data_IF_006641474354
#
_entry.id   IF_006641474354
#
_cell.length_a   1.000
_cell.length_b   1.000
_cell.length_c   1.000
_cell.angle_alpha   90.00
_cell.angle_beta   90.00
_cell.angle_gamma   90.00
#
_symmetry.space_group_name_H-M   'P 1'
#
loop_
_entity.id
_entity.type
_entity.pdbx_description
1 polymer ?
#
# COMPACT_ATOMS: atom_id res chain seq x y z
N UNK A 1 -30.04 -24.68 16.51
CA UNK A 1 -29.19 -23.14 16.55
C UNK A 1 -29.75 -22.68 15.28
N UNK A 2 -30.00 -21.20 15.09
CA UNK A 2 -30.61 -20.66 13.96
C UNK A 2 -29.41 -19.27 13.58
N UNK A 3 -29.08 -19.24 12.40
CA UNK A 3 -28.49 -18.25 11.63
C UNK A 3 -29.08 -17.44 10.65
N UNK A 4 -29.19 -15.95 11.30
CA UNK A 4 -29.94 -15.10 10.51
C UNK A 4 -28.93 -14.95 8.72
N UNK A 5 -30.24 -15.27 7.89
CA UNK A 5 -30.18 -15.73 6.31
C UNK A 5 -30.25 -14.19 5.72
N UNK A 6 -30.79 -13.05 6.81
CA UNK A 6 -30.70 -11.65 5.79
C UNK A 6 -29.18 -11.01 5.75
N UNK A 7 -27.78 -11.68 6.84
CA UNK A 7 -27.02 -11.65 7.21
C UNK A 7 -26.29 -11.65 5.47
N UNK A 8 -26.60 -12.91 5.43
CA UNK A 8 -26.15 -13.71 4.26
C UNK A 8 -26.42 -13.32 2.83
N UNK A 9 -27.84 -13.05 2.51
CA UNK A 9 -28.17 -12.81 1.77
C UNK A 9 -27.92 -11.01 1.43
N UNK A 10 -27.67 -10.22 2.56
CA UNK A 10 -27.07 -8.95 2.02
C UNK A 10 -25.82 -8.87 1.40
N UNK A 11 -25.01 -10.04 1.63
CA UNK A 11 -23.50 -10.15 1.45
C UNK A 11 -23.37 -10.48 0.06
N UNK A 12 -24.31 -11.89 -0.12
CA UNK A 12 -24.67 -11.72 -1.89
C UNK A 12 -25.59 -10.44 -2.49
N UNK A 13 -26.02 -9.75 -1.99
CA UNK A 13 -26.62 -8.60 -2.92
C UNK A 13 -25.74 -7.53 -3.16
N UNK A 14 -24.69 -7.30 -2.32
CA UNK A 14 -23.54 -5.89 -1.95
C UNK A 14 -22.11 -6.38 -2.55
N UNK A 15 -22.02 -7.68 -2.51
CA UNK A 15 -20.49 -8.22 -2.47
C UNK A 15 -20.08 -9.16 -3.10
N UNK A 16 -20.88 -9.96 -4.14
CA UNK A 16 -20.65 -11.04 -5.09
C UNK A 16 -20.68 -12.11 -4.65
N UNK A 17 -20.70 -12.59 -3.59
CA UNK A 17 -20.48 -13.35 -3.09
C UNK A 17 -21.40 -14.36 -3.28
N UNK A 18 -21.50 -15.56 -4.05
CA UNK A 18 -22.60 -16.74 -4.12
C UNK A 18 -22.98 -17.24 -2.77
N UNK A 19 -24.29 -16.86 -2.27
CA UNK A 19 -24.88 -17.17 -1.64
C UNK A 19 -24.73 -18.87 -0.55
N UNK A 20 -24.06 -19.57 -1.55
CA UNK A 20 -24.28 -21.00 -1.86
C UNK A 20 -22.70 -21.34 -0.67
N UNK A 21 -21.42 -20.74 -1.45
CA UNK A 21 -20.32 -20.59 -1.52
C UNK A 21 -20.19 -20.15 0.28
N UNK A 22 -21.07 -19.29 0.88
CA UNK A 22 -21.29 -18.89 2.57
C UNK A 22 -22.14 -19.78 2.90
N UNK A 23 -22.82 -20.49 2.66
CA UNK A 23 -23.77 -21.45 3.53
C UNK A 23 -21.88 -22.38 3.30
N UNK A 24 -21.76 -23.12 2.58
CA UNK A 24 -20.45 -23.73 2.84
C UNK A 24 -19.72 -23.69 3.51
N UNK A 25 -19.10 -22.36 3.36
CA UNK A 25 -18.02 -22.32 4.41
C UNK A 25 -18.25 -21.78 6.31
N UNK A 26 -19.75 -21.18 6.03
CA UNK A 26 -20.06 -21.47 7.49
C UNK A 26 -20.27 -22.81 8.47
N UNK A 27 -20.97 -24.06 7.60
CA UNK A 27 -20.88 -25.44 8.05
C UNK A 27 -19.68 -25.98 8.29
N UNK A 28 -18.18 -25.86 7.40
CA UNK A 28 -17.06 -25.67 8.09
C UNK A 28 -16.64 -25.29 8.86
N UNK A 29 -17.34 -23.95 9.26
CA UNK A 29 -16.62 -22.91 10.51
C UNK A 29 -17.25 -23.92 11.68
N UNK A 30 -18.72 -23.96 11.31
CA UNK A 30 -19.68 -24.70 12.91
C UNK A 30 -19.26 -25.93 12.61
N UNK A 31 -18.65 -27.23 12.11
CA UNK A 31 -18.01 -28.16 12.01
C UNK A 31 -16.55 -28.28 12.45
N UNK A 32 -16.03 -27.59 12.51
CA UNK A 32 -14.27 -27.06 12.95
C UNK A 32 -14.58 -26.65 14.60
N UNK A 33 -15.56 -25.98 14.82
CA UNK A 33 -15.94 -25.51 16.44
C UNK A 33 -16.45 -26.88 17.14
N UNK A 34 -17.18 -27.77 16.37
CA UNK A 34 -18.02 -28.86 16.71
C UNK A 34 -16.79 -29.94 17.01
N UNK A 35 -16.43 -30.28 16.84
CA UNK A 35 -14.65 -31.15 16.73
C UNK A 35 -14.16 -30.25 18.09
N UNK A 36 -13.79 -29.07 17.69
CA UNK A 36 -13.13 -28.76 18.99
C UNK A 36 -13.71 -29.22 20.20
N UNK A 37 -15.16 -28.40 19.87
CA UNK A 37 -15.88 -28.47 21.96
C UNK A 37 -15.75 -30.26 22.45
N UNK A 38 -16.51 -31.04 21.48
CA UNK A 38 -16.82 -32.39 21.49
C UNK A 38 -15.52 -33.14 22.19
N UNK A 39 -13.80 -32.81 21.84
CA UNK A 39 -12.56 -33.83 21.88
C UNK A 39 -12.46 -34.54 20.96
N UNK A 40 -12.91 -34.58 19.79
CA UNK A 40 -13.02 -35.59 18.90
C UNK A 40 -12.32 -35.32 17.86
N UNK A 41 -11.31 -36.13 18.43
CA UNK A 41 -9.51 -35.67 17.45
C UNK A 41 -9.65 -36.61 15.87
N UNK A 42 -8.73 -35.81 15.09
CA UNK A 42 -8.97 -36.49 13.85
C UNK A 42 -8.06 -38.18 13.77
N UNK A 43 -9.24 -38.87 13.86
CA UNK A 43 -8.83 -40.37 13.90
C UNK A 43 -8.31 -40.17 12.41
N UNK A 44 -7.19 -41.26 12.52
CA UNK A 44 -6.03 -41.50 11.34
C UNK A 44 -6.36 -42.32 10.13
N UNK A 45 -7.55 -42.89 10.24
CA UNK A 45 -8.18 -43.47 9.25
C UNK A 45 -9.56 -43.47 8.70
N UNK A 46 -9.72 -42.15 8.00
CA UNK A 46 -10.77 -41.89 6.83
C UNK A 46 -11.87 -42.71 6.90
N UNK A 47 -12.54 -42.72 8.31
CA UNK A 47 -13.80 -42.63 8.34
C UNK A 47 -14.57 -41.93 9.07
N UNK A 48 -16.08 -41.70 8.94
CA UNK A 48 -16.76 -40.03 8.21
C UNK A 48 -16.39 -39.24 9.43
N UNK A 49 -16.29 -37.84 9.19
CA UNK A 49 -16.27 -37.14 9.72
C UNK A 49 -17.91 -36.54 10.18
N UNK A 50 -18.09 -35.88 11.20
CA UNK A 50 -19.34 -34.95 11.53
C UNK A 50 -19.64 -34.19 10.14
N UNK A 51 -20.87 -33.98 10.21
CA UNK A 51 -21.42 -32.96 9.35
C UNK A 51 -22.43 -31.89 9.52
N UNK A 52 -22.24 -31.02 8.96
CA UNK A 52 -22.62 -29.88 9.95
C UNK A 52 -23.61 -29.45 8.23
N UNK A 53 -25.29 -29.35 8.64
CA UNK A 53 -26.00 -28.52 7.66
C UNK A 53 -26.78 -27.57 7.73
N UNK A 54 -26.48 -26.28 6.87
CA UNK A 54 -27.41 -25.10 7.06
C UNK A 54 -28.32 -24.75 5.71
N UNK A 55 -29.67 -25.22 6.36
CA UNK A 55 -30.87 -24.49 5.80
C UNK A 55 -31.02 -23.25 5.35
N UNK A 56 -30.59 -23.86 3.79
CA UNK A 56 -31.00 -22.38 2.95
C UNK A 56 -31.99 -20.99 3.35
N UNK A 57 -33.18 -21.70 3.89
CA UNK A 57 -34.69 -21.19 3.62
C UNK A 57 -34.86 -20.80 5.38
N UNK A 58 -34.70 -21.92 5.97
CA UNK A 58 -35.03 -22.03 7.77
C UNK A 58 -33.77 -20.94 8.70
N UNK A 59 -32.36 -21.05 8.22
CA UNK A 59 -31.47 -21.13 9.12
C UNK A 59 -30.92 -21.86 10.14
N UNK A 60 -31.86 -22.92 9.46
CA UNK A 60 -31.39 -23.91 10.94
C UNK A 60 -30.30 -25.02 10.74
N UNK A 61 -29.54 -25.08 11.73
CA UNK A 61 -28.18 -25.67 11.55
C UNK A 61 -28.50 -27.16 12.09
N UNK A 62 -28.10 -28.00 11.50
CA UNK A 62 -28.32 -29.58 12.33
C UNK A 62 -26.84 -30.04 11.63
N UNK A 63 -26.59 -30.74 12.94
CA UNK A 63 -25.38 -31.91 13.36
C UNK A 63 -25.10 -33.13 12.95
N UNK A 64 -24.75 -33.69 12.02
CA UNK A 64 -25.02 -35.09 11.96
C UNK A 64 -23.88 -35.66 12.06
N UNK A 65 -23.97 -36.81 12.86
CA UNK A 65 -22.87 -37.59 13.69
C UNK A 65 -22.94 -39.37 12.56
N UNK A 66 -21.84 -39.88 12.36
CA UNK A 66 -22.23 -41.31 11.90
C UNK A 66 -22.57 -41.99 13.49
N UNK A 67 -23.01 -43.09 13.44
CA UNK A 67 -23.77 -44.12 14.20
C UNK A 67 -22.50 -45.74 13.81
N UNK A 68 -21.88 -45.92 14.53
CA UNK A 68 -21.09 -46.94 14.40
C UNK A 68 -21.64 -48.63 15.51
N UNK A 69 -21.57 -49.71 14.57
CA UNK A 69 -21.74 -50.73 14.72
C UNK A 69 -20.52 -51.10 16.18
N UNK A 70 -20.87 -52.42 16.78
CA UNK A 70 -19.97 -52.89 17.58
C UNK A 70 -18.26 -52.97 17.11
N UNK A 71 -19.00 -53.65 15.29
CA UNK A 71 -17.29 -53.37 14.69
C UNK A 71 -16.42 -52.38 14.31
N UNK A 72 -17.20 -51.41 14.56
CA UNK A 72 -17.06 -49.92 14.09
C UNK A 72 -17.30 -49.24 12.89
N UNK A 73 -18.12 -50.21 11.92
CA UNK A 73 -18.65 -49.84 10.65
C UNK A 73 -19.64 -48.67 10.76
N UNK A 74 -19.85 -47.47 9.84
CA UNK A 74 -20.64 -46.95 10.06
C UNK A 74 -22.39 -47.86 9.40
N UNK A 75 -22.81 -47.65 10.73
CA UNK A 75 -24.35 -48.24 9.85
C UNK A 75 -25.64 -46.87 9.74
N UNK A 76 -25.07 -45.55 10.06
CA UNK A 76 -25.99 -44.68 10.15
C UNK A 76 -25.63 -43.01 10.54
N UNK A 77 -25.96 -42.23 10.08
CA UNK A 77 -26.07 -40.77 10.83
C UNK A 77 -27.38 -40.49 11.86
N UNK A 78 -26.63 -40.25 13.03
CA UNK A 78 -28.01 -39.53 14.09
C UNK A 78 -27.46 -38.10 14.52
N UNK A 79 -28.45 -37.05 14.55
CA UNK A 79 -28.80 -35.52 14.67
C UNK A 79 -28.68 -35.70 16.21
N UNK A 80 -27.10 -35.28 16.29
CA UNK A 80 -26.16 -34.76 17.50
C UNK A 80 -26.34 -32.88 17.87
N UNK A 81 -27.19 -32.64 19.19
CA UNK A 81 -27.47 -31.30 19.54
C UNK A 81 -26.47 -31.09 21.38
N UNK A 82 -25.28 -31.09 21.22
CA UNK A 82 -24.46 -30.62 22.35
C UNK A 82 -25.37 -29.84 22.99
N UNK A 83 -24.97 -30.51 24.65
CA UNK A 83 -25.91 -29.02 25.58
C UNK A 83 -24.48 -28.11 25.05
N UNK A 84 -25.50 -26.66 25.15
CA UNK A 84 -24.40 -25.38 24.95
C UNK A 84 -23.84 -24.93 24.05
N UNK A 85 -23.61 -25.70 22.43
CA UNK A 85 -22.81 -25.68 21.89
C UNK A 85 -23.66 -24.60 20.40
N UNK A 86 -24.52 -24.54 21.04
CA UNK A 86 -25.64 -23.26 20.25
C UNK A 86 -24.54 -22.13 20.37
N UNK A 87 -24.32 -21.79 21.76
CA UNK A 87 -23.61 -20.57 21.16
C UNK A 87 -22.31 -20.10 20.87
N UNK A 88 -21.59 -21.61 21.12
CA UNK A 88 -20.05 -22.03 20.40
C UNK A 88 -20.77 -21.81 18.95
N UNK A 89 -21.25 -22.85 18.21
CA UNK A 89 -21.99 -22.44 16.72
C UNK A 89 -22.32 -20.97 16.32
N UNK A 90 -22.60 -20.63 17.04
CA UNK A 90 -23.22 -19.11 16.25
C UNK A 90 -22.58 -18.11 16.69
N UNK A 91 -21.35 -18.19 17.65
CA UNK A 91 -19.88 -17.78 17.91
C UNK A 91 -19.28 -18.40 16.48
N UNK A 92 -19.00 -18.96 16.30
CA UNK A 92 -18.08 -19.50 15.25
C UNK A 92 -18.74 -19.04 13.73
N UNK A 93 -20.11 -19.08 13.20
CA UNK A 93 -20.29 -18.59 12.30
C UNK A 93 -20.40 -17.12 12.33
N UNK A 94 -20.62 -16.48 13.26
CA UNK A 94 -20.52 -14.39 12.99
C UNK A 94 -19.33 -14.59 12.92
N UNK A 95 -17.98 -14.95 13.67
CA UNK A 95 -16.88 -15.27 13.20
C UNK A 95 -16.33 -15.22 12.14
N UNK A 96 -16.71 -16.11 11.22
CA UNK A 96 -16.73 -16.36 9.26
C UNK A 96 -17.45 -15.02 8.76
N UNK A 97 -18.67 -14.92 8.90
CA UNK A 97 -19.13 -14.54 8.49
C UNK A 97 -18.61 -12.17 8.22
N UNK A 98 -17.81 -12.68 9.51
CA UNK A 98 -17.06 -11.03 9.76
C UNK A 98 -15.85 -10.99 8.93
N UNK A 99 -15.02 -12.01 9.12
CA UNK A 99 -13.85 -12.26 8.45
C UNK A 99 -14.06 -12.27 7.05
N UNK A 100 -15.34 -12.60 6.64
CA UNK A 100 -15.32 -13.31 4.95
C UNK A 100 -15.57 -11.72 4.60
N UNK A 101 -16.53 -10.99 5.66
CA UNK A 101 -16.64 -9.31 5.36
C UNK A 101 -15.42 -8.30 5.14
N UNK A 102 -14.44 -8.96 6.31
CA UNK A 102 -13.24 -8.37 5.87
C UNK A 102 -12.23 -8.55 4.75
N UNK A 103 -11.67 -10.04 4.43
CA UNK A 103 -11.08 -9.88 3.23
C UNK A 103 -11.89 -9.47 2.12
N UNK A 104 -13.52 -9.16 1.79
CA UNK A 104 -13.69 -8.63 0.77
C UNK A 104 -13.56 -7.34 1.08
N UNK A 105 -13.48 -6.65 2.34
CA UNK A 105 -13.20 -5.03 1.98
C UNK A 105 -11.67 -4.84 1.63
N UNK A 106 -10.69 -5.65 2.29
CA UNK A 106 -9.37 -5.36 2.19
C UNK A 106 -9.29 -6.06 0.39
N UNK A 107 -9.46 -6.95 -0.36
CA UNK A 107 -9.31 -7.03 -1.62
C UNK A 107 -9.65 -5.74 -2.80
N UNK A 108 -10.94 -5.36 -2.17
CA UNK A 108 -11.64 -4.05 -2.54
C UNK A 108 -10.46 -2.74 -2.36
N UNK A 109 -9.89 -2.70 -1.30
CA UNK A 109 -9.06 -2.00 -0.68
C UNK A 109 -8.14 -1.97 -1.45
N UNK A 110 -7.35 -3.38 -2.08
CA UNK A 110 -5.96 -3.69 -2.38
C UNK A 110 -5.99 -3.75 -3.89
N UNK A 111 -7.45 -3.88 -4.38
CA UNK A 111 -7.57 -3.23 -5.88
C UNK A 111 -7.08 -1.70 -6.14
N UNK A 112 -7.77 -0.81 -5.00
CA UNK A 112 -7.70 0.67 -5.36
C UNK A 112 -6.39 0.89 -5.30
N UNK A 113 -5.45 0.49 -4.37
CA UNK A 113 -4.01 1.21 -4.29
C UNK A 113 -3.00 0.51 -4.90
N UNK A 114 -3.78 -0.53 -5.56
CA UNK A 114 -2.79 -1.27 -7.02
C UNK A 114 -1.89 -0.34 -7.78
N UNK A 115 -3.19 0.18 -8.27
CA UNK A 115 -3.32 0.95 -9.54
C UNK A 115 -2.61 2.32 -9.06
N UNK A 116 -2.28 2.93 -8.31
CA UNK A 116 -1.63 4.13 -7.12
C UNK A 116 0.13 3.69 -6.56
N UNK A 117 0.29 1.88 -6.71
CA UNK A 117 1.58 1.61 -6.47
C UNK A 117 2.33 3.08 -7.58
N UNK A 118 3.53 3.68 -6.86
CA UNK A 118 4.32 4.53 -7.97
C UNK A 118 3.72 5.70 -7.86
N UNK A 119 2.45 5.90 -7.10
CA UNK A 119 2.00 7.82 -7.57
C UNK A 119 2.03 8.57 -5.98
N UNK A 120 2.00 9.76 -5.99
CA UNK A 120 1.36 10.44 -4.60
C UNK A 120 0.55 10.49 -3.97
N UNK A 121 0.10 9.85 -2.81
CA UNK A 121 -0.57 10.38 -2.24
C UNK A 121 -0.77 11.22 -1.27
N UNK A 122 -2.08 11.59 -0.43
CA UNK A 122 -2.46 12.68 0.54
C UNK A 122 -2.98 12.04 1.74
N UNK A 123 -2.81 12.18 3.10
CA UNK A 123 -3.21 11.76 3.98
C UNK A 123 -2.92 12.44 5.43
N UNK A 124 -3.11 11.99 6.44
CA UNK A 124 -3.35 12.74 7.70
C UNK A 124 -2.77 11.27 8.52
N UNK A 125 -1.61 12.17 9.27
CA UNK A 125 -0.65 11.64 10.02
C UNK A 125 -1.63 11.32 11.42
N UNK A 126 -1.43 9.93 11.37
CA UNK A 126 -1.74 9.18 12.63
C UNK A 126 -0.98 8.49 13.60
N UNK A 127 -1.25 8.83 15.20
CA UNK A 127 0.04 7.97 16.01
C UNK A 127 -0.49 6.84 16.13
N UNK A 128 0.63 6.14 15.65
CA UNK A 128 0.68 4.13 16.23
C UNK A 128 0.88 3.80 17.35
N UNK A 129 0.86 2.56 17.57
CA UNK A 129 1.37 2.08 19.23
C UNK A 129 2.89 2.24 18.91
N UNK A 130 3.46 1.69 18.03
CA UNK A 130 5.02 2.07 18.04
C UNK A 130 5.29 3.71 17.44
N UNK A 131 5.87 4.59 18.56
CA UNK A 131 5.96 5.67 18.14
C UNK A 131 7.00 6.16 16.25
N UNK A 132 7.72 5.25 16.36
CA UNK A 132 8.57 4.58 15.18
C UNK A 132 8.04 4.98 13.79
N UNK A 133 7.23 4.01 14.14
CA UNK A 133 6.16 3.76 12.49
C UNK A 133 5.41 4.87 12.45
N UNK A 134 5.12 5.39 11.28
CA UNK A 134 4.42 6.35 11.25
C UNK A 134 2.75 5.88 10.57
N UNK A 135 1.60 5.97 11.33
CA UNK A 135 0.39 5.16 10.48
C UNK A 135 0.19 7.19 9.43
N UNK A 136 -0.48 6.68 8.28
CA UNK A 136 -1.03 7.68 7.04
C UNK A 136 -2.45 7.13 6.73
N UNK A 137 -3.37 7.77 7.32
CA UNK A 137 -4.56 7.88 6.88
C UNK A 137 -5.06 8.07 5.47
N UNK A 138 -5.11 7.53 4.76
CA UNK A 138 -5.76 7.34 3.10
C UNK A 138 -7.29 7.84 2.90
N UNK A 139 -8.00 7.53 4.04
CA UNK A 139 -9.46 7.86 3.97
C UNK A 139 -10.47 6.40 4.64
N UNK A 140 -9.53 5.46 3.47
CA UNK A 140 -10.41 4.39 3.23
C UNK A 140 -9.45 2.90 4.21
N UNK A 141 -7.89 3.29 3.97
CA UNK A 141 -6.86 2.55 4.91
C UNK A 141 -5.91 3.52 5.66
N UNK A 142 -5.27 2.92 6.60
CA UNK A 142 -3.53 3.57 6.58
C UNK A 142 -2.64 2.66 5.99
N UNK A 143 -1.87 3.77 5.72
CA UNK A 143 -0.89 3.86 5.07
C UNK A 143 0.47 3.30 5.93
N UNK A 144 1.76 2.77 6.28
CA UNK A 144 2.37 2.66 6.99
C UNK A 144 3.78 3.64 6.69
N UNK A 145 4.42 4.51 7.22
CA UNK A 145 5.80 4.87 6.50
C UNK A 145 6.84 4.64 7.91
N UNK A 146 7.16 3.65 7.10
CA UNK A 146 8.27 2.91 8.07
C UNK A 146 9.64 4.14 8.30
N UNK A 147 10.71 3.85 9.56
CA UNK A 147 11.69 4.63 9.61
C UNK A 147 12.84 4.69 8.56
N UNK A 148 13.03 3.66 7.63
CA UNK A 148 13.68 3.84 6.71
C UNK A 148 13.54 5.10 5.33
N UNK A 149 12.23 4.63 4.98
CA UNK A 149 11.16 5.94 4.65
C UNK A 149 10.86 7.32 5.23
N UNK A 150 11.72 7.33 5.95
CA UNK A 150 11.24 9.10 7.06
C UNK A 150 12.10 9.67 6.48
N UNK A 151 12.23 11.01 6.44
CA UNK A 151 13.14 12.03 6.09
C UNK A 151 13.81 12.09 7.63
N UNK A 152 15.06 12.13 7.98
CA UNK A 152 15.67 13.06 9.34
C UNK A 152 15.59 13.96 9.13
N UNK A 153 15.30 14.73 10.53
CA UNK A 153 14.60 15.61 11.20
C UNK A 153 13.08 16.14 10.23
N UNK A 154 12.73 15.60 9.80
CA UNK A 154 11.11 16.01 9.61
C UNK A 154 9.87 16.03 10.55
N UNK A 155 9.28 16.78 10.76
CA UNK A 155 8.09 16.36 12.30
C UNK A 155 6.94 15.96 11.30
N UNK A 156 6.60 14.51 12.28
CA UNK A 156 5.64 13.89 11.19
C UNK A 156 4.46 14.19 12.84
N UNK A 157 3.72 15.22 13.09
CA UNK A 157 3.13 15.15 13.82
C UNK A 157 1.81 14.82 13.77
N UNK A 158 0.70 14.22 15.02
CA UNK A 158 -0.34 13.42 14.45
C UNK A 158 -1.49 14.46 14.30
N UNK A 159 -2.30 14.67 13.45
CA UNK A 159 -3.14 15.34 12.70
C UNK A 159 -2.79 16.49 11.73
N UNK A 160 -1.31 16.33 11.30
CA UNK A 160 -0.95 16.80 9.96
C UNK A 160 -0.94 16.38 8.76
N UNK A 161 -1.46 17.00 7.80
CA UNK A 161 -1.43 16.34 6.41
C UNK A 161 -0.21 16.31 6.00
N UNK A 162 0.07 15.23 5.30
CA UNK A 162 1.07 15.36 4.69
C UNK A 162 0.91 14.36 2.86
N UNK A 163 1.65 14.95 1.64
CA UNK A 163 2.13 14.14 1.11
C UNK A 163 3.38 12.94 1.12
N UNK A 164 3.24 11.74 0.14
CA UNK A 164 3.62 10.25 0.66
C UNK A 164 3.57 9.34 -1.01
N UNK A 165 4.90 9.15 -1.40
CA UNK A 165 4.76 8.49 -2.54
C UNK A 165 4.54 6.60 -2.15
N UNK A 166 4.01 6.15 -2.81
CA UNK A 166 3.21 4.65 -2.70
C UNK A 166 4.52 3.91 -2.88
N UNK A 167 5.25 3.11 -2.30
CA UNK A 167 6.52 2.75 -2.60
C UNK A 167 6.13 0.67 -2.50
N UNK A 168 4.71 0.41 -1.97
CA UNK A 168 4.32 -1.06 -2.71
C UNK A 168 2.91 -1.23 -2.18
N UNK A 169 2.00 -2.17 -2.27
CA UNK A 169 0.50 -2.57 -2.35
C UNK A 169 0.68 -3.58 -2.10
N UNK A 170 0.35 -4.39 -0.67
CA UNK A 170 0.29 -5.91 -0.72
C UNK A 170 -0.81 -6.49 0.18
N UNK A 171 -0.77 -7.65 0.13
CA UNK A 171 -1.58 -8.16 1.23
C UNK A 171 -0.74 -8.89 2.36
N UNK A 172 -1.34 -8.08 3.46
CA UNK A 172 -0.15 -8.33 5.17
C UNK A 172 -0.77 -9.36 6.00
N UNK A 173 -0.49 -9.91 6.78
CA UNK A 173 -1.16 -10.85 7.82
C UNK A 173 -2.26 -10.31 8.47
N UNK A 174 -2.91 -8.79 8.27
CA UNK A 174 -3.98 -8.16 9.22
C UNK A 174 -4.88 -7.66 7.67
N UNK A 175 -4.97 -7.45 6.83
CA UNK A 175 -5.14 -7.24 5.49
C UNK A 175 -4.36 -6.57 4.48
N UNK A 176 -5.00 -5.50 3.78
CA UNK A 176 -4.24 -4.55 2.97
C UNK A 176 -2.60 -3.53 3.48
N UNK A 177 -2.16 -3.76 3.29
CA UNK A 177 -0.67 -3.24 3.87
C UNK A 177 -0.26 -2.28 1.85
N UNK A 178 -0.26 -1.06 2.82
CA UNK A 178 0.59 0.11 2.10
C UNK A 178 1.66 0.52 2.63
N UNK A 179 2.68 0.33 1.91
CA UNK A 179 3.96 1.37 2.33
C UNK A 179 4.51 2.71 1.19
N UNK A 180 4.86 3.28 2.47
CA UNK A 180 4.76 5.40 1.64
C UNK A 180 5.88 5.86 1.87
N UNK A 181 6.51 6.31 1.46
CA UNK A 181 8.03 6.86 1.74
C UNK A 181 7.56 8.48 1.48
N UNK A 182 8.57 9.10 2.22
CA UNK A 182 8.73 10.62 2.17
C UNK A 182 11.19 10.76 1.63
N UNK A 183 11.12 9.83 1.62
CA UNK A 183 12.80 10.04 1.18
C UNK A 183 12.72 9.31 -0.09
N UNK A 184 11.35 8.98 -0.82
CA UNK A 184 12.29 8.03 -2.28
C UNK A 184 12.02 9.19 -3.16
N UNK A 185 12.91 9.28 -4.17
CA UNK A 185 13.19 10.02 -5.41
C UNK A 185 12.05 10.70 -6.10
N UNK A 186 11.64 9.59 -6.37
CA UNK A 186 10.13 9.65 -7.16
C UNK A 186 8.95 10.87 -6.36
N UNK A 187 9.15 10.91 -5.36
CA UNK A 187 8.00 11.75 -4.30
C UNK A 187 8.51 13.37 -5.36
N UNK A 188 9.55 13.66 -5.16
CA UNK A 188 9.92 14.76 -6.14
C UNK A 188 9.50 15.09 -7.31
N UNK A 189 9.86 14.18 -8.33
CA UNK A 189 9.22 13.99 -9.85
C UNK A 189 7.65 14.25 -9.55
N UNK A 190 7.11 13.71 -8.67
CA UNK A 190 5.45 13.61 -8.72
C UNK A 190 4.98 14.80 -8.11
N UNK A 191 5.50 15.29 -7.32
CA UNK A 191 5.28 16.89 -6.49
C UNK A 191 5.30 18.27 -7.95
N UNK A 192 6.70 17.90 -8.42
CA UNK A 192 6.63 18.99 -9.65
C UNK A 192 5.65 18.58 -10.82
N UNK A 193 5.51 17.44 -10.98
CA UNK A 193 4.52 17.19 -12.33
C UNK A 193 2.44 17.64 -11.31
N UNK A 194 2.81 17.88 -9.98
CA UNK A 194 1.77 18.85 -9.58
C UNK A 194 1.27 19.58 -9.89
N UNK A 195 3.12 20.81 -9.83
CA UNK A 195 2.75 22.02 -9.73
C UNK A 195 3.42 22.72 -10.80
N UNK A 196 3.74 22.10 -11.78
CA UNK A 196 4.35 22.03 -13.11
C UNK A 196 3.69 22.06 -14.24
N UNK A 197 2.59 22.71 -14.79
CA UNK A 197 1.72 21.86 -16.09
C UNK A 197 2.37 21.45 -17.42
N UNK A 198 3.74 21.78 -17.72
CA UNK A 198 4.40 21.77 -18.65
C UNK A 198 5.29 20.05 -18.73
N UNK A 199 5.06 20.30 -17.29
CA UNK A 199 5.58 18.75 -16.96
C UNK A 199 4.68 17.33 -17.13
N UNK A 200 2.99 17.74 -16.18
CA UNK A 200 2.12 17.20 -16.72
C UNK A 200 1.64 16.82 -17.81
N UNK A 201 2.11 17.39 -18.95
CA UNK A 201 1.75 17.29 -20.10
C UNK A 201 2.93 16.71 -21.19
N UNK A 202 4.19 16.56 -20.46
CA UNK A 202 5.20 16.10 -20.89
C UNK A 202 5.93 17.29 -22.15
N UNK A 203 5.32 18.55 -21.65
CA UNK A 203 6.53 19.38 -22.65
C UNK A 203 7.71 19.84 -21.91
N UNK A 204 8.14 19.73 -20.88
CA UNK A 204 9.11 19.57 -19.77
C UNK A 204 9.30 18.04 -19.35
N UNK A 205 10.37 17.77 -19.85
CA UNK A 205 10.96 16.69 -18.80
C UNK A 205 12.00 16.58 -17.75
N UNK A 206 11.65 15.68 -16.94
CA UNK A 206 13.11 15.59 -15.06
C UNK A 206 13.63 14.49 -16.21
N UNK A 207 14.87 15.04 -16.99
CA UNK A 207 15.52 13.73 -17.55
C UNK A 207 16.45 12.82 -16.57
N UNK A 208 16.81 13.61 -14.93
CA UNK A 208 17.72 12.82 -14.27
C UNK A 208 17.07 13.95 -12.90
N UNK A 209 17.58 12.94 -11.59
CA UNK A 209 17.27 13.42 -10.22
C UNK A 209 18.57 12.55 -9.40
N UNK A 210 19.05 13.18 -8.35
CA UNK A 210 19.27 13.08 -7.29
C UNK A 210 19.06 13.99 -5.88
N UNK A 211 18.96 12.95 -5.09
CA UNK A 211 18.25 13.29 -4.02
C UNK A 211 19.13 12.91 -3.22
N UNK A 212 19.19 13.78 -1.46
CA UNK A 212 19.49 13.71 -0.24
C UNK A 212 18.60 14.38 0.59
N UNK A 213 17.64 13.30 0.67
CA UNK A 213 16.34 13.79 1.25
C UNK A 213 16.58 14.53 2.65
N UNK A 214 15.53 15.62 2.64
CA UNK A 214 15.29 16.78 3.63
C UNK A 214 16.57 17.32 3.67
N UNK A 215 17.75 17.61 2.95
CA UNK A 215 18.83 18.31 2.68
C UNK A 215 18.94 18.94 1.48
N UNK A 216 18.80 17.95 -0.19
CA UNK A 216 19.23 19.24 -1.06
C UNK A 216 18.90 17.80 -2.01
N UNK A 217 18.10 18.38 -2.94
CA UNK A 217 17.58 17.55 -4.39
C UNK A 217 17.62 18.36 -5.42
N UNK A 218 18.74 17.48 -6.66
CA UNK A 218 19.15 18.40 -7.90
C UNK A 218 18.19 17.70 -9.41
N UNK A 219 17.34 18.35 -9.63
CA UNK A 219 17.22 17.74 -10.74
C UNK A 219 17.21 18.46 -12.14
N UNK A 220 17.67 17.56 -13.23
CA UNK A 220 18.02 18.03 -14.29
C UNK A 220 16.39 17.98 -15.44
N UNK A 221 16.16 19.13 -16.06
CA UNK A 221 15.25 19.12 -16.78
C UNK A 221 15.51 20.07 -18.21
N UNK A 222 14.79 19.11 -19.41
CA UNK A 222 14.66 18.96 -20.52
C UNK A 222 13.62 19.87 -21.42
N UNK A 223 13.09 20.59 -22.27
CA UNK A 223 12.25 21.01 -22.58
C UNK A 223 12.24 19.87 -24.16
N UNK A 224 10.67 19.33 -24.45
CA UNK A 224 10.60 18.44 -25.60
C UNK A 224 10.28 19.27 -26.66
N UNK A 225 9.35 20.72 -26.55
CA UNK A 225 8.60 21.38 -27.77
C UNK A 225 9.79 22.93 -27.48
N UNK A 226 10.45 23.07 -29.02
CA UNK A 226 11.14 24.33 -29.34
C UNK A 226 10.50 25.56 -28.36
N UNK A 227 11.12 26.55 -28.20
CA UNK A 227 10.55 27.21 -27.59
C UNK A 227 10.52 27.69 -26.00
N UNK A 228 10.66 26.36 -25.78
CA UNK A 228 9.62 26.47 -24.03
C UNK A 228 11.23 26.40 -22.84
N UNK A 229 11.20 26.89 -22.60
CA UNK A 229 12.10 27.12 -21.54
C UNK A 229 12.40 25.87 -20.35
N UNK A 230 12.12 24.93 -19.67
CA UNK A 230 12.43 24.00 -18.98
C UNK A 230 12.70 24.39 -17.53
N UNK A 231 13.85 25.14 -17.17
CA UNK A 231 14.18 25.61 -15.97
C UNK A 231 13.49 26.60 -15.44
N UNK A 232 13.46 27.98 -16.83
CA UNK A 232 11.80 28.51 -16.26
C UNK A 232 10.81 27.87 -15.68
N UNK A 233 10.34 27.12 -16.19
CA UNK A 233 8.91 26.55 -16.27
C UNK A 233 8.64 25.79 -15.09
N UNK A 234 10.06 25.55 -14.67
CA UNK A 234 10.11 24.24 -13.19
C UNK A 234 10.28 25.69 -12.12
N UNK A 235 10.82 26.47 -12.43
CA UNK A 235 11.40 27.54 -11.05
C UNK A 235 9.60 28.73 -10.94
N UNK A 236 9.01 28.71 -12.03
CA UNK A 236 7.80 29.52 -11.91
C UNK A 236 7.79 31.25 -11.84
N UNK A 237 6.96 32.08 -11.95
CA UNK A 237 7.10 33.70 -11.85
C UNK A 237 7.77 33.54 -10.43
N UNK A 238 8.71 34.29 -10.09
CA UNK A 238 9.50 34.72 -8.96
C UNK A 238 9.99 33.39 -7.91
N UNK A 239 10.40 32.38 -8.96
CA UNK A 239 10.44 30.84 -8.37
C UNK A 239 9.02 30.05 -7.11
N UNK A 240 7.58 30.35 -7.36
CA UNK A 240 6.85 30.45 -6.49
C UNK A 240 6.26 28.84 -6.56
N UNK A 241 6.65 27.89 -8.12
CA UNK A 241 6.42 26.77 -8.44
C UNK A 241 7.77 25.89 -7.50
N UNK A 242 8.98 26.11 -7.51
CA UNK A 242 9.67 25.47 -6.87
C UNK A 242 9.81 25.44 -5.45
N UNK A 243 9.27 26.67 -4.72
CA UNK A 243 9.56 26.97 -3.80
C UNK A 243 7.94 25.90 -2.92
N UNK A 244 6.71 25.92 -4.00
CA UNK A 244 6.12 25.33 -3.24
C UNK A 244 6.38 23.98 -3.45
N UNK A 245 7.14 23.18 -3.89
CA UNK A 245 7.86 22.12 -3.95
C UNK A 245 8.26 21.66 -2.91
N UNK A 246 9.57 22.79 -2.73
CA UNK A 246 10.65 23.09 -1.44
C UNK A 246 9.60 23.32 0.31
N UNK A 247 9.08 23.75 0.05
CA UNK A 247 7.43 23.65 1.27
C UNK A 247 7.04 22.51 1.80
N UNK A 248 6.49 22.01 0.19
CA UNK A 248 5.93 20.66 0.73
C UNK A 248 7.00 19.50 1.06
N UNK A 249 8.51 19.53 1.03
CA UNK A 249 9.65 18.89 1.10
C UNK A 249 10.12 19.48 2.44
N UNK A 250 9.71 20.09 3.45
CA UNK A 250 10.30 20.90 4.87
C UNK A 250 11.78 21.60 4.71
N UNK A 251 11.66 22.29 4.04
CA UNK A 251 12.85 23.50 3.15
C UNK A 251 13.54 22.61 2.52
N UNK A 252 13.88 20.93 1.92
CA UNK A 252 14.83 20.55 0.98
C UNK A 252 15.28 21.30 0.23
N UNK A 253 16.46 21.80 0.22
CA UNK A 253 17.43 22.76 -0.99
C UNK A 253 16.92 21.99 -2.87
N UNK A 254 16.37 22.80 -3.57
CA UNK A 254 16.11 22.12 -4.78
C UNK A 254 16.95 23.00 -5.94
N UNK A 255 17.79 22.58 -6.61
CA UNK A 255 18.58 22.83 -7.74
C UNK A 255 18.03 22.24 -9.04
N UNK A 256 17.48 23.22 -9.75
CA UNK A 256 17.10 22.84 -11.48
C UNK A 256 18.07 23.48 -12.24
N UNK A 257 18.85 22.25 -13.13
CA UNK A 257 19.44 22.56 -13.70
C UNK A 257 19.19 22.37 -15.39
N UNK A 258 19.73 22.53 -16.58
CA UNK A 258 19.34 22.62 -17.82
C UNK A 258 20.28 20.79 -17.82
N UNK A 259 19.17 19.98 -18.32
CA UNK A 259 19.75 18.63 -18.82
C UNK A 259 20.36 18.84 -20.47
N UNK A 260 21.86 18.51 -20.80
CA UNK A 260 22.49 18.44 -21.68
C UNK A 260 22.90 17.18 -22.17
N UNK A 261 22.95 16.89 -23.62
CA UNK A 261 23.54 15.71 -24.16
C UNK A 261 24.82 15.52 -24.13
N UNK A 262 25.68 16.45 -24.43
CA UNK A 262 26.98 16.59 -24.01
C UNK A 262 27.11 16.64 -22.68
N UNK A 263 28.08 15.84 -21.83
CA UNK A 263 28.70 14.81 -20.74
C UNK A 263 29.51 16.47 -19.96
N UNK A 264 29.58 16.82 -21.09
CA UNK A 264 30.80 18.16 -19.95
C UNK A 264 29.91 19.15 -19.25
N UNK A 265 29.49 19.59 -20.88
CA UNK A 265 28.10 20.75 -20.81
C UNK A 265 27.44 20.08 -19.72
N UNK A 266 26.65 19.23 -19.77
CA UNK A 266 25.41 18.81 -18.49
C UNK A 266 26.36 18.58 -17.11
N UNK A 267 27.58 18.26 -16.84
CA UNK A 267 28.06 18.19 -15.46
C UNK A 267 28.26 19.59 -15.19
N UNK A 268 28.96 20.67 -16.07
CA UNK A 268 28.78 21.91 -15.34
C UNK A 268 27.55 22.77 -15.25
N UNK A 269 26.71 22.68 -15.93
CA UNK A 269 25.30 22.61 -15.32
C UNK A 269 24.57 21.89 -14.14
N UNK A 270 25.16 20.59 -14.04
CA UNK A 270 24.62 20.11 -12.97
C UNK A 270 25.85 20.42 -11.60
N UNK A 271 26.79 21.11 -12.05
CA UNK A 271 27.42 22.06 -10.69
C UNK A 271 27.21 23.09 -10.10
N UNK A 272 26.02 23.60 -10.67
CA UNK A 272 25.18 24.87 -9.94
C UNK A 272 25.03 24.80 -9.09
N UNK A 273 25.22 25.76 -7.74
CA UNK A 273 25.24 26.72 -8.25
C UNK A 273 26.91 27.54 -8.63
N UNK A 274 27.72 26.84 -8.31
CA UNK A 274 29.36 27.15 -8.84
C UNK A 274 29.32 26.86 -10.02
N UNK A 275 29.70 27.97 -10.46
CA UNK A 275 30.41 28.76 -11.96
C UNK A 275 31.96 27.71 -12.32
N UNK A 276 31.56 27.09 -13.26
CA UNK A 276 32.79 26.30 -13.87
C UNK A 276 33.19 26.71 -14.97
N UNK A 277 34.35 27.16 -15.32
CA UNK A 277 35.26 27.95 -16.07
C UNK A 277 35.75 26.83 -17.15
N UNK A 278 36.02 25.45 -17.12
CA UNK A 278 35.95 24.52 -18.24
C UNK A 278 35.40 23.31 -17.77
N UNK A 279 35.19 22.67 -18.79
CA UNK A 279 34.88 20.91 -18.66
C UNK A 279 35.10 20.54 -19.45
N UNK A 280 35.21 18.74 -19.21
CA UNK A 280 35.98 17.90 -20.53
C UNK A 280 36.04 17.22 -20.04
N UNK A 281 35.48 15.93 -21.12
CA UNK A 281 35.27 14.14 -20.75
C UNK A 281 37.03 14.11 -20.85
N UNK A 282 37.43 13.20 -19.38
CA UNK A 282 38.55 12.60 -19.68
C UNK A 282 38.78 10.85 -20.49
N UNK A 283 37.52 10.42 -19.51
CA UNK A 283 36.91 8.76 -20.16
C UNK A 283 35.68 8.91 -20.40
N UNK A 284 35.57 8.78 -22.20
CA UNK A 284 34.27 8.07 -22.51
C UNK A 284 33.83 7.25 -21.97
N UNK A 285 34.27 5.55 -21.41
CA UNK A 285 34.04 4.29 -20.80
C UNK A 285 33.42 4.54 -19.86
N UNK A 286 34.31 5.23 -18.55
CA UNK A 286 33.81 5.45 -17.22
C UNK A 286 32.75 6.52 -17.01
N UNK A 287 32.86 7.50 -18.27
CA UNK A 287 32.12 9.02 -18.28
C UNK A 287 32.55 10.13 -17.02
N UNK A 288 33.81 9.58 -17.16
CA UNK A 288 34.50 10.51 -16.14
C UNK A 288 34.83 11.89 -17.08
N UNK A 289 34.47 13.41 -16.33
CA UNK A 289 34.38 14.53 -16.47
C UNK A 289 35.47 15.25 -15.65
N UNK A 290 36.20 16.10 -15.76
CA UNK A 290 36.99 17.07 -15.13
C UNK A 290 36.29 18.04 -15.70
N UNK A 291 35.88 18.95 -14.41
CA UNK A 291 35.78 20.29 -14.77
C UNK A 291 36.64 21.40 -13.91
N UNK A 292 36.60 22.33 -14.05
CA UNK A 292 37.56 23.50 -13.17
C UNK A 292 37.02 24.11 -13.44
N UNK A 293 36.92 25.00 -11.59
CA UNK A 293 36.53 25.79 -10.91
C UNK A 293 36.95 26.88 -10.52
N UNK A 294 36.87 27.94 -10.23
CA UNK A 294 37.99 28.80 -9.60
C UNK A 294 38.06 28.09 -8.24
N UNK A 295 39.23 28.23 -7.42
CA UNK A 295 39.67 28.23 -6.20
C UNK A 295 38.71 28.68 -5.23
N UNK A 296 38.15 29.92 -4.97
CA UNK A 296 37.53 30.35 -4.25
C UNK A 296 35.93 29.92 -4.42
N UNK A 297 35.71 29.32 -5.29
CA UNK A 297 34.43 28.08 -5.61
C UNK A 297 34.41 27.14 -4.99
N UNK A 298 35.74 26.23 -4.73
CA UNK A 298 35.98 25.09 -4.65
C UNK A 298 35.09 24.19 -3.38
N UNK A 299 34.95 24.80 -2.35
CA UNK A 299 34.66 24.68 -1.10
C UNK A 299 33.38 24.18 -1.21
#
# INVERSE_FOLDING_TARGET
>A
MEIDLSVLRLMEREREIPFDELVVIIEQAILTAYLKHTGVVETKDGNPQARVILDRKSGHVSIFVPELNEQGEVIGEAEDVPSDFGRIGAFAAKQVINQRLRDIGDDKVLGEFKGREGDIVAGIIQQGPNPRMIHVDLGTVEAILPPEEQVPGEDYAHGSRIRVYVTSVSKGLKGPQITVSRTHPSLVRKLFALEVPEIASGVVEIVSLAREAGHRTKIAVKANEPGVNAKGACIGEMGQRVRAVTAELNNEKIDIVDYNEDLATFVANALSPAKVTSSYVIDASTKAVRALVPDYQLS
#
